data_IF_166902427158
#
_entry.id   IF_166902427158
#
_cell.length_a   1.000
_cell.length_b   1.000
_cell.length_c   1.000
_cell.angle_alpha   90.00
_cell.angle_beta   90.00
_cell.angle_gamma   90.00
#
_symmetry.space_group_name_H-M   'P 1'
#
loop_
_entity.id
_entity.type
_entity.pdbx_description
1 polymer ?
#
# COMPACT_ATOMS: atom_id res chain seq x y z
N UNK A 1 -6.81 -28.81 -17.77
CA UNK A 1 -7.14 -27.61 -16.50
C UNK A 1 -6.91 -28.03 -14.75
N UNK A 2 -5.71 -27.96 -14.55
CA UNK A 2 -5.05 -28.14 -13.03
C UNK A 2 -4.75 -27.42 -12.35
N UNK A 3 -5.89 -26.08 -12.54
CA UNK A 3 -4.86 -25.08 -11.26
C UNK A 3 -5.81 -26.03 -9.52
N UNK A 4 -4.60 -26.35 -9.17
CA UNK A 4 -4.73 -26.97 -7.61
C UNK A 4 -6.25 -26.10 -6.88
N UNK A 5 -6.28 -26.40 -6.62
CA UNK A 5 -7.84 -25.70 -5.71
C UNK A 5 -7.25 -26.73 -4.40
N UNK A 6 -6.37 -25.97 -3.08
CA UNK A 6 -5.58 -26.60 -2.48
C UNK A 6 -7.09 -26.53 -1.12
N UNK A 7 -7.73 -27.78 -1.36
CA UNK A 7 -9.41 -27.66 -0.58
C UNK A 7 -9.38 -28.44 0.51
N UNK A 8 -8.97 -27.77 1.80
CA UNK A 8 -9.04 -27.90 2.70
C UNK A 8 -10.07 -27.55 3.48
N UNK A 9 -11.09 -27.62 2.60
CA UNK A 9 -12.63 -27.45 3.12
C UNK A 9 -13.20 -29.14 3.42
N UNK A 10 -12.31 -30.29 3.31
CA UNK A 10 -13.01 -31.14 3.46
C UNK A 10 -12.52 -31.67 4.92
N UNK A 11 -12.06 -30.67 5.71
CA UNK A 11 -11.70 -31.17 6.86
C UNK A 11 -13.22 -30.88 7.69
N UNK A 12 -13.75 -31.54 8.26
CA UNK A 12 -14.54 -31.51 9.52
C UNK A 12 -14.23 -32.38 10.41
N UNK A 13 -14.66 -31.98 11.39
CA UNK A 13 -14.54 -32.52 12.58
C UNK A 13 -16.04 -32.34 13.21
N UNK A 14 -16.91 -33.95 13.55
CA UNK A 14 -18.69 -34.24 14.09
C UNK A 14 -18.31 -34.14 15.36
N UNK A 15 -18.60 -33.56 16.03
CA UNK A 15 -18.52 -33.58 17.32
C UNK A 15 -20.52 -33.58 17.35
N UNK A 16 -20.97 -34.55 18.63
CA UNK A 16 -22.18 -34.54 18.74
C UNK A 16 -23.33 -34.62 17.47
N UNK A 17 -23.37 -34.91 16.59
CA UNK A 17 -23.61 -34.56 15.58
C UNK A 17 -23.56 -33.31 14.81
N UNK A 18 -22.76 -32.28 14.95
CA UNK A 18 -22.78 -30.72 14.56
C UNK A 18 -21.23 -30.99 13.68
N UNK A 19 -21.27 -30.36 12.45
CA UNK A 19 -20.43 -30.33 11.64
C UNK A 19 -19.61 -29.62 11.50
N UNK A 20 -18.58 -29.19 12.01
CA UNK A 20 -17.47 -28.47 12.30
C UNK A 20 -16.60 -27.95 10.95
N UNK A 21 -17.05 -27.01 10.03
CA UNK A 21 -15.92 -26.99 8.61
C UNK A 21 -15.01 -26.11 9.21
N UNK A 22 -13.82 -26.39 10.20
CA UNK A 22 -13.26 -25.43 10.40
C UNK A 22 -11.96 -25.18 8.71
N UNK A 23 -11.83 -26.02 8.00
CA UNK A 23 -11.56 -26.81 6.65
C UNK A 23 -11.08 -24.91 5.74
N UNK A 24 -12.96 -24.84 5.61
CA UNK A 24 -13.14 -23.19 5.05
C UNK A 24 -12.10 -22.11 5.40
N UNK A 25 -12.70 -21.63 6.82
CA UNK A 25 -11.82 -20.82 7.62
C UNK A 25 -10.25 -20.75 7.52
N UNK A 26 -9.53 -21.90 7.67
CA UNK A 26 -8.07 -22.01 7.27
C UNK A 26 -7.97 -21.58 5.94
N UNK A 27 -8.52 -22.13 4.62
CA UNK A 27 -8.57 -21.61 3.47
C UNK A 27 -8.79 -20.32 3.16
N UNK A 28 -9.55 -19.58 3.58
CA UNK A 28 -9.52 -18.17 3.35
C UNK A 28 -8.51 -17.55 4.09
N UNK A 29 -7.89 -18.08 5.46
CA UNK A 29 -6.98 -17.37 6.10
C UNK A 29 -5.39 -17.27 5.14
N UNK A 30 -5.31 -18.77 4.72
CA UNK A 30 -4.29 -19.16 3.83
C UNK A 30 -4.29 -18.01 2.58
N UNK A 31 -5.79 -18.03 1.86
CA UNK A 31 -5.55 -17.60 0.77
C UNK A 31 -5.34 -15.96 0.68
N UNK A 32 -5.94 -15.32 2.26
CA UNK A 32 -5.34 -13.92 2.62
C UNK A 32 -3.99 -13.85 2.76
N UNK A 33 -3.19 -14.37 3.10
CA UNK A 33 -1.96 -14.66 3.36
C UNK A 33 -1.24 -15.22 1.92
N UNK A 34 -1.66 -15.63 0.78
CA UNK A 34 -1.02 -15.80 0.21
C UNK A 34 -0.95 -14.71 -0.76
N UNK A 35 -2.37 -13.83 -0.94
CA UNK A 35 -2.39 -12.36 -2.02
C UNK A 35 -1.81 -11.54 -1.29
N UNK A 36 -1.77 -11.30 -0.05
CA UNK A 36 -1.10 -10.39 0.75
C UNK A 36 0.41 -10.11 0.51
N UNK A 37 1.38 -11.65 0.72
CA UNK A 37 2.55 -12.03 0.42
C UNK A 37 2.63 -11.33 -1.16
N UNK A 38 1.82 -12.13 -2.68
CA UNK A 38 2.10 -11.47 -3.42
C UNK A 38 1.79 -10.07 -3.57
N UNK A 39 0.79 -9.03 -3.03
CA UNK A 39 1.10 -7.72 -3.34
C UNK A 39 1.94 -7.00 -2.04
N UNK A 40 2.57 -7.34 -1.47
CA UNK A 40 3.72 -7.13 -0.73
C UNK A 40 5.12 -7.66 -1.12
N UNK A 41 5.46 -8.33 -2.56
CA UNK A 41 6.51 -8.80 -3.16
C UNK A 41 6.41 -7.94 -4.28
N UNK A 42 4.79 -7.64 -4.72
CA UNK A 42 4.61 -6.44 -5.65
C UNK A 42 5.30 -5.38 -5.61
N UNK A 43 4.56 -4.74 -4.47
CA UNK A 43 4.85 -3.34 -4.21
C UNK A 43 6.59 -3.05 -3.75
N UNK A 44 6.72 -4.14 -3.23
CA UNK A 44 8.30 -4.31 -2.91
C UNK A 44 9.47 -4.37 -4.34
N UNK A 45 8.99 -5.04 -5.00
CA UNK A 45 9.92 -4.51 -6.63
C UNK A 45 9.33 -3.86 -6.48
N UNK A 46 8.34 -3.26 -7.04
CA UNK A 46 7.96 -1.35 -7.28
C UNK A 46 8.53 -0.88 -6.88
N UNK A 47 8.49 -0.09 -6.19
CA UNK A 47 9.77 0.21 -5.06
C UNK A 47 11.45 0.27 -5.14
N UNK A 48 11.85 -0.94 -5.32
CA UNK A 48 12.74 -1.37 -5.88
C UNK A 48 13.39 -1.15 -7.13
N UNK A 49 12.59 -0.71 -8.07
CA UNK A 49 12.70 -0.71 -9.54
C UNK A 49 12.30 1.06 -9.74
N UNK A 50 11.81 1.45 -9.23
CA UNK A 50 11.45 2.71 -9.37
C UNK A 50 12.74 3.28 -8.37
N UNK A 51 13.34 4.29 -9.43
CA UNK A 51 14.33 5.28 -8.49
C UNK A 51 13.78 6.23 -8.05
N UNK A 52 13.81 6.10 -6.20
CA UNK A 52 13.75 7.95 -5.65
C UNK A 52 13.22 8.61 -6.26
N UNK A 53 12.07 9.21 -7.22
CA UNK A 53 12.15 10.66 -8.10
C UNK A 53 12.63 11.60 -7.09
N UNK A 54 13.96 12.08 -7.99
CA UNK A 54 14.87 13.38 -7.96
C UNK A 54 13.48 14.01 -7.04
N UNK A 55 14.34 14.32 -5.61
CA UNK A 55 13.59 15.30 -4.63
C UNK A 55 13.01 16.28 -5.12
N UNK A 56 11.67 16.52 -5.87
CA UNK A 56 11.69 17.70 -6.61
C UNK A 56 11.95 18.95 -5.77
N UNK A 57 12.44 19.56 -6.11
CA UNK A 57 13.46 20.84 -5.89
C UNK A 57 11.89 21.35 -4.83
N UNK A 58 12.03 21.55 -3.69
CA UNK A 58 11.57 22.21 -2.88
C UNK A 58 11.12 23.79 -3.85
N UNK A 59 9.94 23.72 -3.79
CA UNK A 59 9.39 24.79 -4.33
C UNK A 59 9.71 25.95 -3.40
N UNK A 60 10.12 27.54 -3.61
CA UNK A 60 10.55 28.45 -3.09
C UNK A 60 9.40 28.56 -1.58
N UNK A 61 10.48 28.83 -0.53
CA UNK A 61 10.14 28.44 0.74
C UNK A 61 8.58 29.74 1.01
N UNK A 62 7.98 29.67 2.11
CA UNK A 62 6.97 30.80 1.64
C UNK A 62 7.77 31.64 2.56
N UNK A 63 9.11 31.75 3.23
CA UNK A 63 10.11 32.63 3.60
C UNK A 63 10.65 33.53 2.09
N UNK A 64 10.59 32.50 1.49
CA UNK A 64 11.18 33.44 -0.08
C UNK A 64 10.49 34.22 -0.77
N UNK A 65 8.80 33.71 -0.88
CA UNK A 65 7.86 34.41 -1.17
C UNK A 65 7.56 35.33 -0.32
N UNK A 66 7.45 35.57 0.93
CA UNK A 66 7.60 36.61 1.54
C UNK A 66 8.84 37.87 1.52
N UNK A 67 10.23 37.43 1.07
CA UNK A 67 10.67 38.27 1.02
C UNK A 67 10.80 39.07 -0.61
N UNK A 68 10.46 38.58 -1.38
CA UNK A 68 10.23 38.65 -2.63
C UNK A 68 8.87 39.94 -2.53
N UNK A 69 8.27 39.58 -1.94
CA UNK A 69 6.84 40.51 -1.84
C UNK A 69 6.86 41.78 -0.68
N UNK A 70 7.68 41.38 -0.02
CA UNK A 70 8.47 42.97 0.79
C UNK A 70 9.33 43.65 -0.25
N UNK A 71 10.02 43.14 -1.16
CA UNK A 71 11.02 43.97 -1.96
C UNK A 71 9.82 44.73 -2.99
N UNK A 72 8.97 44.09 -3.81
CA UNK A 72 8.21 44.17 -4.80
C UNK A 72 7.37 45.39 -4.19
N UNK A 73 6.87 45.29 -2.57
CA UNK A 73 5.97 46.61 -2.26
C UNK A 73 6.89 47.93 -1.58
N UNK A 74 8.01 47.72 -1.53
CA UNK A 74 9.19 48.86 -0.88
C UNK A 74 9.71 49.13 -2.06
N UNK A 75 9.70 48.48 -3.57
CA UNK A 75 9.84 49.59 -5.40
C UNK A 75 8.74 50.24 -5.53
N UNK A 76 7.31 49.57 -5.52
CA UNK A 76 6.27 50.36 -5.53
C UNK A 76 5.69 51.45 -5.32
N UNK A 77 6.66 51.21 -3.60
CA UNK A 77 6.02 52.71 -2.17
C UNK A 77 7.53 53.99 -2.97
N UNK A 78 8.25 53.16 -3.88
CA UNK A 78 9.34 54.50 -4.17
C UNK A 78 9.06 55.20 -5.43
N UNK A 79 7.88 54.88 -5.86
CA UNK A 79 6.93 56.26 -6.66
C UNK A 79 6.07 57.34 -6.38
#
# INVERSE_FOLDING_TARGET
MFAGKADLSGLYFTILGAKFTYGNFINDVLNFLIIAFVVFLLVKGINRILPSKPAKPAGPTQEELLTEIRDLLKQDQQV
#
